data_IF_641356039665
#
_entry.id   IF_641356039665
#
_cell.length_a   1.000
_cell.length_b   1.000
_cell.length_c   1.000
_cell.angle_alpha   90.00
_cell.angle_beta   90.00
_cell.angle_gamma   90.00
#
_symmetry.space_group_name_H-M   'P 1'
#
loop_
_entity.id
_entity.type
_entity.pdbx_description
1 polymer ?
#
# COMPACT_ATOMS: atom_id res chain seq x y z
N UNK A 1 -2.64 7.75 4.52
CA UNK A 1 -3.28 8.18 5.83
C UNK A 1 -2.48 9.16 6.17
N UNK A 2 -2.68 10.05 6.60
CA UNK A 2 -2.09 10.58 7.93
C UNK A 2 -2.82 11.22 9.28
N UNK A 3 -2.25 11.03 10.64
CA UNK A 3 -2.78 11.77 11.97
C UNK A 3 -2.83 13.46 11.50
N UNK A 4 -3.71 13.86 10.84
CA UNK A 4 -3.63 15.29 11.08
C UNK A 4 -3.33 16.01 12.51
N UNK A 5 -3.90 15.91 13.64
CA UNK A 5 -3.88 16.31 14.74
C UNK A 5 -2.41 16.24 15.34
N UNK A 6 -1.52 15.01 15.20
CA UNK A 6 -0.33 14.63 15.38
C UNK A 6 0.77 15.48 14.66
N UNK A 7 0.43 15.65 13.68
CA UNK A 7 1.24 16.04 12.30
C UNK A 7 1.53 17.91 12.74
N UNK A 8 0.01 18.03 13.25
CA UNK A 8 -0.26 19.40 13.90
C UNK A 8 0.42 20.09 14.92
N UNK A 9 0.67 18.67 15.97
CA UNK A 9 1.16 19.02 17.15
C UNK A 9 2.39 18.94 16.98
N UNK A 10 3.20 18.68 16.09
CA UNK A 10 5.06 18.42 15.73
C UNK A 10 5.12 19.52 14.57
N UNK A 11 4.45 20.53 14.81
CA UNK A 11 4.49 21.23 13.35
C UNK A 11 5.54 20.48 12.36
N UNK A 12 4.79 19.73 11.55
CA UNK A 12 5.47 18.98 10.45
C UNK A 12 3.82 18.84 9.61
N UNK A 13 5.09 19.57 8.17
CA UNK A 13 3.68 19.31 6.97
C UNK A 13 4.11 17.82 6.61
N UNK A 14 2.65 17.57 5.54
CA UNK A 14 2.04 16.45 5.19
C UNK A 14 3.72 15.91 3.95
N UNK A 15 4.33 14.80 4.20
CA UNK A 15 5.77 14.44 2.96
C UNK A 15 5.06 14.36 2.22
N UNK A 16 5.99 14.70 1.03
CA UNK A 16 5.73 14.87 -0.36
C UNK A 16 6.85 13.50 -1.37
N UNK A 17 8.07 13.74 -0.75
CA UNK A 17 8.82 12.49 -1.29
C UNK A 17 9.00 11.35 0.07
N UNK A 18 9.66 10.53 -0.14
CA UNK A 18 10.31 9.35 0.43
C UNK A 18 11.16 10.13 1.66
N UNK A 19 12.07 10.43 0.98
CA UNK A 19 13.42 11.45 2.14
C UNK A 19 12.24 12.24 2.99
N UNK A 20 11.15 12.92 2.81
CA UNK A 20 10.94 13.95 3.46
C UNK A 20 9.48 12.77 4.36
N UNK A 21 9.14 11.80 4.17
CA UNK A 21 8.42 10.63 4.90
C UNK A 21 9.24 10.25 6.00
N UNK A 22 10.63 9.83 5.90
CA UNK A 22 11.75 8.98 6.67
C UNK A 22 11.75 10.35 7.83
N UNK A 23 12.28 11.86 6.95
CA UNK A 23 12.68 13.03 8.37
C UNK A 23 11.47 12.99 9.17
N UNK A 24 9.83 13.12 8.84
CA UNK A 24 8.89 13.53 9.41
C UNK A 24 8.66 12.72 10.49
N UNK A 25 9.15 11.14 9.91
CA UNK A 25 9.20 10.20 10.84
C UNK A 25 9.78 9.92 12.15
N UNK A 26 11.28 9.95 11.90
CA UNK A 26 12.01 10.15 12.83
C UNK A 26 12.02 11.70 13.87
N UNK A 27 11.20 12.82 13.41
CA UNK A 27 11.32 13.98 14.51
C UNK A 27 9.84 13.03 15.37
N UNK A 28 8.82 13.13 14.61
CA UNK A 28 7.66 12.43 15.58
C UNK A 28 8.39 11.44 16.40
N UNK A 29 8.85 10.55 15.84
CA UNK A 29 9.49 9.37 17.10
C UNK A 29 10.28 9.68 18.14
N UNK A 30 10.87 10.74 17.83
CA UNK A 30 11.73 11.74 18.95
C UNK A 30 11.08 12.46 19.86
N UNK A 31 10.38 13.42 19.40
CA UNK A 31 9.55 14.17 19.90
C UNK A 31 8.46 13.77 20.73
N UNK A 32 7.87 12.50 20.33
CA UNK A 32 6.94 11.68 21.10
C UNK A 32 7.50 10.93 22.26
N UNK A 33 8.80 11.14 22.33
CA UNK A 33 9.91 10.20 23.90
C UNK A 33 9.51 8.86 23.00
N UNK A 34 9.29 8.39 22.07
CA UNK A 34 9.45 7.03 21.38
C UNK A 34 7.90 6.64 21.33
N UNK A 35 7.10 7.04 21.88
CA UNK A 35 5.53 6.47 22.16
C UNK A 35 5.15 6.83 20.52
N UNK A 36 5.25 7.91 19.60
CA UNK A 36 5.02 7.43 18.41
C UNK A 36 5.56 7.40 17.19
N UNK A 37 5.12 6.07 16.54
CA UNK A 37 6.22 5.56 15.04
C UNK A 37 5.66 7.04 14.39
N UNK A 38 6.46 7.17 13.31
CA UNK A 38 6.30 7.83 12.81
C UNK A 38 5.51 7.43 11.07
N UNK A 39 5.79 6.17 11.06
CA UNK A 39 4.83 5.86 9.53
C UNK A 39 4.78 4.33 9.62
N UNK A 40 3.94 3.66 9.26
CA UNK A 40 4.08 2.07 9.17
C UNK A 40 3.24 1.69 7.72
N UNK A 41 3.92 0.26 7.33
CA UNK A 41 3.62 -0.26 6.06
C UNK A 41 3.12 -1.10 6.39
N UNK A 42 1.98 -1.84 5.70
CA UNK A 42 1.46 -3.50 5.86
C UNK A 42 1.80 -4.07 4.44
N UNK A 43 1.55 -3.55 3.36
CA UNK A 43 1.94 -4.35 1.75
C UNK A 43 3.43 -4.53 1.57
N UNK A 44 4.21 -4.91 2.22
CA UNK A 44 5.72 -4.87 2.05
C UNK A 44 5.95 -5.22 0.73
N UNK A 45 5.43 -6.18 0.23
CA UNK A 45 5.38 -6.43 -1.26
C UNK A 45 5.46 -5.24 -2.53
N UNK A 46 4.49 -4.87 -1.93
CA UNK A 46 3.66 -3.51 -3.38
C UNK A 46 4.96 -2.23 -3.12
N UNK A 47 5.34 -2.37 -1.88
CA UNK A 47 6.41 -1.26 -1.43
C UNK A 47 7.68 -1.83 -1.48
N UNK A 48 7.99 -2.85 -1.59
CA UNK A 48 9.37 -3.27 -2.53
C UNK A 48 9.42 -3.16 -4.16
N UNK A 49 8.10 -3.61 -4.95
CA UNK A 49 7.75 -3.72 -6.15
C UNK A 49 8.01 -2.07 -6.94
N UNK A 50 7.20 -1.08 -6.34
CA UNK A 50 7.06 0.08 -6.52
C UNK A 50 8.83 0.76 -6.32
N UNK A 51 9.54 0.54 -5.51
CA UNK A 51 10.68 1.12 -5.08
C UNK A 51 11.89 0.72 -6.36
N UNK A 52 11.44 -0.83 -6.57
CA UNK A 52 11.80 -1.19 -7.70
C UNK A 52 11.83 -0.32 -8.90
N UNK A 53 10.62 -0.43 -8.64
CA UNK A 53 10.17 0.69 -10.30
C UNK A 53 10.74 1.95 -10.62
N UNK A 54 10.48 2.53 -9.10
CA UNK A 54 11.37 3.96 -9.27
C UNK A 54 12.51 3.84 -9.48
N UNK A 55 13.33 2.97 -9.50
CA UNK A 55 14.52 2.94 -10.36
C UNK A 55 14.71 2.25 -11.56
N UNK A 56 13.67 2.30 -12.25
CA UNK A 56 13.45 1.58 -13.71
C UNK A 56 13.62 0.01 -14.02
N UNK A 57 13.14 -0.33 -12.88
CA UNK A 57 13.41 -2.09 -12.51
C UNK A 57 11.98 -2.41 -12.57
N UNK A 58 11.26 -3.17 -13.56
CA UNK A 58 10.13 -3.96 -13.18
C UNK A 58 9.94 -5.20 -12.34
N UNK A 59 8.73 -5.71 -12.31
CA UNK A 59 9.26 -7.06 -11.21
C UNK A 59 9.19 -8.22 -12.11
N UNK A 60 10.25 -8.88 -12.29
CA UNK A 60 10.16 -9.72 -13.21
C UNK A 60 11.39 -10.97 -12.60
N UNK A 61 11.34 -12.36 -13.01
CA UNK A 61 12.96 -13.01 -12.47
C UNK A 61 13.91 -12.00 -12.70
N UNK A 62 13.93 -11.40 -13.64
CA UNK A 62 15.53 -10.65 -13.95
C UNK A 62 16.14 -9.89 -12.07
N UNK A 63 14.99 -9.98 -11.47
CA UNK A 63 15.27 -8.87 -9.94
C UNK A 63 16.22 -9.57 -9.07
N UNK A 64 17.66 -8.99 -9.31
CA UNK A 64 18.51 -9.16 -8.05
C UNK A 64 18.65 -9.12 -6.99
N UNK A 65 17.73 -9.59 -6.39
CA UNK A 65 17.18 -9.39 -4.62
C UNK A 65 18.36 -9.21 -3.83
N UNK A 66 19.56 -9.71 -3.78
CA UNK A 66 20.41 -9.22 -2.94
C UNK A 66 21.26 -8.16 -3.83
N UNK A 67 21.08 -7.82 -4.95
CA UNK A 67 21.63 -6.98 -5.76
C UNK A 67 21.54 -5.24 -5.16
N UNK A 68 22.36 -3.86 -5.58
CA UNK A 68 22.42 -2.82 -5.07
C UNK A 68 21.22 -2.22 -5.03
N UNK A 69 20.52 -2.24 -6.20
CA UNK A 69 19.22 -1.34 -6.20
C UNK A 69 18.31 -1.92 -5.32
N UNK A 70 17.84 -3.32 -5.03
CA UNK A 70 17.10 -3.99 -3.94
C UNK A 70 17.76 -3.92 -2.73
N UNK A 71 18.81 -3.52 -2.19
CA UNK A 71 19.32 -3.46 -0.58
C UNK A 71 18.83 -2.04 -0.54
N UNK A 72 19.12 -1.33 -1.72
CA UNK A 72 19.03 0.78 -1.11
C UNK A 72 17.47 0.32 -0.75
N UNK A 73 16.29 0.17 -1.68
CA UNK A 73 15.07 -0.65 -1.45
C UNK A 73 14.86 -0.96 0.09
N UNK A 74 15.55 -2.15 0.46
CA UNK A 74 15.23 -2.94 1.56
C UNK A 74 16.25 -1.92 2.95
N UNK A 75 17.26 -1.45 2.70
CA UNK A 75 17.74 -0.75 3.64
C UNK A 75 16.46 0.30 3.63
N UNK A 76 16.21 1.25 3.20
CA UNK A 76 15.27 2.17 3.59
C UNK A 76 13.95 2.24 4.90
N UNK A 77 13.65 0.83 4.39
CA UNK A 77 12.29 -0.07 5.55
C UNK A 77 13.42 -0.31 6.69
N UNK A 78 14.49 -1.19 6.57
CA UNK A 78 14.79 -1.47 7.48
C UNK A 78 15.65 -0.90 8.64
N UNK A 79 16.12 0.19 8.08
CA UNK A 79 16.60 1.08 9.04
C UNK A 79 15.90 1.84 9.52
N UNK A 80 14.60 2.28 8.96
CA UNK A 80 13.50 3.11 10.11
C UNK A 80 12.84 2.18 11.02
N UNK A 81 12.85 0.78 10.32
CA UNK A 81 12.24 0.04 11.77
C UNK A 81 13.67 0.02 12.92
N UNK A 82 14.63 -0.72 12.46
CA UNK A 82 15.93 -0.72 13.45
C UNK A 82 16.10 0.37 14.45
N UNK A 83 15.48 1.76 13.92
CA UNK A 83 16.01 2.76 14.36
C UNK A 83 14.35 3.31 15.44
N UNK A 84 13.58 2.42 15.10
CA UNK A 84 11.74 2.67 15.49
C UNK A 84 10.88 3.58 14.94
N UNK A 85 11.39 4.19 14.17
CA UNK A 85 10.44 5.53 13.93
C UNK A 85 9.77 4.68 12.45
N UNK A 86 9.93 3.54 11.96
CA UNK A 86 9.06 3.04 10.73
C UNK A 86 8.31 1.47 11.71
N UNK A 87 7.35 1.06 11.35
CA UNK A 87 6.83 -0.13 11.74
C UNK A 87 6.26 -1.03 10.65
N UNK A 88 6.14 -1.90 10.69
CA UNK A 88 5.66 -3.47 9.89
C UNK A 88 4.06 -3.50 10.41
N UNK A 89 3.34 -3.70 10.06
CA UNK A 89 1.96 -4.90 10.33
C UNK A 89 2.58 -6.08 10.53
N UNK A 90 2.40 -6.50 11.73
CA UNK A 90 2.74 -7.38 12.53
C UNK A 90 1.35 -8.22 12.37
N UNK A 91 1.06 -8.90 13.27
CA UNK A 91 -0.17 -10.14 13.37
C UNK A 91 -1.57 -8.98 13.85
N UNK A 92 -1.62 -7.78 12.99
CA UNK A 92 -2.88 -7.02 13.23
C UNK A 92 -2.84 -7.43 11.46
N UNK A 93 -2.25 -7.35 10.76
CA UNK A 93 -2.41 -7.84 9.37
C UNK A 93 -2.35 -6.11 8.52
N UNK A 94 -2.67 -5.28 9.27
CA UNK A 94 -3.04 -3.70 8.56
C UNK A 94 -3.01 -2.81 9.72
N UNK A 95 -2.26 -1.84 8.80
CA UNK A 95 -2.21 -0.61 9.58
C UNK A 95 -3.16 0.41 10.08
N UNK A 96 -4.27 0.01 9.98
CA UNK A 96 -5.61 1.18 10.26
C UNK A 96 -5.25 0.90 12.11
N UNK A 97 -5.27 -0.42 12.85
CA UNK A 97 -5.83 -0.82 14.24
C UNK A 97 -4.81 0.70 14.76
N UNK A 98 -3.19 0.48 14.81
CA UNK A 98 -2.25 1.18 15.48
C UNK A 98 -2.48 2.66 14.96
N UNK A 99 -2.73 3.28 14.07
CA UNK A 99 -3.15 3.90 13.23
C UNK A 99 -4.42 4.85 14.27
N UNK A 100 -5.57 4.50 14.43
CA UNK A 100 -6.58 4.60 15.12
C UNK A 100 -6.39 4.87 16.32
N UNK A 101 -5.20 4.29 17.25
CA UNK A 101 -5.25 4.33 18.47
C UNK A 101 -4.05 5.21 18.86
N UNK A 102 -3.35 6.49 17.91
CA UNK A 102 -2.59 7.20 17.53
C UNK A 102 -1.10 6.69 18.24
N UNK A 103 -0.55 5.15 17.55
CA UNK A 103 0.41 4.75 17.85
C UNK A 103 1.01 4.91 16.74
N UNK A 104 0.92 5.05 15.53
CA UNK A 104 1.36 5.61 14.27
C UNK A 104 0.76 6.75 13.99
N UNK A 105 1.91 7.86 13.41
CA UNK A 105 1.23 9.34 12.94
C UNK A 105 0.65 8.85 11.48
N UNK A 106 1.50 8.29 10.48
CA UNK A 106 1.13 8.10 8.78
C UNK A 106 1.36 6.63 8.76
N UNK A 107 0.62 6.31 7.64
CA UNK A 107 1.20 4.71 6.94
C UNK A 107 0.55 5.00 5.60
N UNK A 108 1.20 4.34 4.80
CA UNK A 108 0.93 3.84 3.04
C UNK A 108 0.29 2.56 3.07
N UNK A 109 -0.75 2.74 2.69
CA UNK A 109 -1.92 1.56 2.69
C UNK A 109 -2.99 1.89 1.54
N UNK A 110 -3.82 0.93 1.13
CA UNK A 110 -5.12 1.07 0.11
C UNK A 110 -5.94 1.91 0.50
N UNK A 111 -6.83 2.82 -0.67
CA UNK A 111 -7.57 3.65 -0.16
C UNK A 111 -8.66 3.08 0.38
N UNK A 112 -9.05 2.00 0.36
CA UNK A 112 -10.13 1.36 1.20
C UNK A 112 -9.92 1.13 2.62
N UNK A 113 -9.31 1.45 2.90
CA UNK A 113 -8.58 1.87 4.45
C UNK A 113 -9.26 3.08 4.83
N UNK A 114 -9.79 3.74 4.66
CA UNK A 114 -10.71 5.38 4.91
C UNK A 114 -11.82 4.74 5.88
N UNK A 115 -12.69 3.50 4.77
CA UNK A 115 -13.78 2.97 5.82
C UNK A 115 -13.38 2.38 7.05
N UNK A 116 -12.18 2.22 7.64
CA UNK A 116 -11.91 1.57 8.94
C UNK A 116 -11.48 2.54 9.66
N UNK A 117 -10.65 3.90 8.93
CA UNK A 117 -10.23 5.11 9.94
C UNK A 117 -11.19 5.50 10.32
N UNK A 118 -12.53 5.69 8.93
CA UNK A 118 -14.05 6.50 10.18
C UNK A 118 -14.53 5.51 11.16
N UNK A 119 -14.38 4.21 11.52
CA UNK A 119 -15.14 3.60 11.78
C UNK A 119 -14.14 3.40 13.47
N UNK A 120 -12.93 3.38 13.27
CA UNK A 120 -12.28 2.92 14.60
C UNK A 120 -11.04 3.92 14.75
N UNK A 121 -11.25 5.54 14.43
CA UNK A 121 -10.42 6.77 14.67
C UNK A 121 -10.83 7.14 16.13
N UNK A 122 -10.03 7.20 17.02
CA UNK A 122 -10.37 7.85 18.20
C UNK A 122 -10.64 9.35 18.31
N UNK A 123 -11.40 9.75 18.95
CA UNK A 123 -12.58 10.82 18.82
C UNK A 123 -11.56 12.14 18.49
N UNK A 124 -10.19 12.18 19.52
CA UNK A 124 -9.17 13.35 19.56
C UNK A 124 -8.49 13.13 18.12
N UNK A 125 -8.41 12.49 17.40
CA UNK A 125 -7.20 12.20 16.52
C UNK A 125 -8.67 12.70 14.69
N UNK A 126 -7.68 13.67 14.36
CA UNK A 126 -7.95 13.68 12.87
C UNK A 126 -7.71 13.06 11.83
N UNK A 127 -7.52 12.49 10.76
CA UNK A 127 -6.95 11.88 9.71
C UNK A 127 -7.39 12.70 8.22
N UNK A 128 -6.23 12.84 7.82
CA UNK A 128 -6.06 13.04 6.17
C UNK A 128 -5.93 12.04 5.12
N UNK A 129 -5.89 12.42 4.15
CA UNK A 129 -5.44 11.19 3.05
C UNK A 129 -4.29 12.03 2.01
N UNK A 130 -3.57 11.73 1.61
CA UNK A 130 -2.48 12.47 0.54
C UNK A 130 -2.30 11.14 -0.38
N UNK A 131 -1.22 11.34 -1.44
CA UNK A 131 -0.48 10.85 -2.67
C UNK A 131 0.00 10.11 -1.57
N UNK A 132 0.87 8.69 -1.97
CA UNK A 132 1.83 8.16 -1.64
C UNK A 132 2.93 9.28 -2.31
N UNK A 133 4.11 9.59 -1.19
CA UNK A 133 5.13 10.25 -1.36
C UNK A 133 6.19 10.06 -2.02
N UNK A 134 5.77 9.46 -3.66
CA UNK A 134 6.46 8.91 -4.90
C UNK A 134 5.11 9.56 -5.95
N UNK A 135 6.18 8.93 -7.06
CA UNK A 135 5.60 9.25 -8.69
C UNK A 135 4.98 8.15 -8.64
N UNK A 136 5.43 6.43 -8.53
CA UNK A 136 4.73 5.89 -8.66
C UNK A 136 3.81 4.91 -7.73
N UNK A 137 2.65 4.37 -7.97
CA UNK A 137 1.71 4.34 -7.07
C UNK A 137 1.06 2.79 -7.52
N UNK A 138 0.67 1.63 -6.60
CA UNK A 138 0.32 0.60 -6.90
C UNK A 138 -1.31 0.94 -7.56
N UNK A 139 -1.51 0.04 -8.00
CA UNK A 139 -2.93 -1.08 -8.81
C UNK A 139 -2.84 -1.71 -8.20
N UNK A 140 -4.01 -2.02 -7.26
CA UNK A 140 -4.50 -3.14 -6.77
C UNK A 140 -6.20 -2.97 -6.97
N UNK A 141 -6.53 -4.69 -6.48
CA UNK A 141 -8.04 -5.07 -6.94
C UNK A 141 -8.38 -6.26 -6.52
N UNK A 142 -9.37 -6.38 -6.80
CA UNK A 142 -10.03 -8.19 -6.98
C UNK A 142 -10.70 -7.60 -8.29
N UNK A 143 -10.45 -8.95 -9.24
CA UNK A 143 -11.03 -9.26 -10.26
C UNK A 143 -11.90 -10.20 -10.47
N UNK A 144 -13.20 -9.84 -11.22
CA UNK A 144 -13.95 -11.13 -11.51
C UNK A 144 -13.47 -11.42 -13.08
N UNK A 145 -14.06 -12.95 -12.66
CA UNK A 145 -13.43 -13.49 -13.97
C UNK A 145 -14.78 -14.85 -14.76
N UNK A 146 -15.15 -15.07 -15.75
CA UNK A 146 -16.08 -16.04 -15.99
C UNK A 146 -15.19 -17.28 -16.45
N UNK A 147 -15.30 -18.56 -15.95
CA UNK A 147 -15.20 -19.78 -16.60
C UNK A 147 -15.19 -19.95 -18.18
N UNK A 148 -13.98 -20.65 -18.58
CA UNK A 148 -14.42 -20.42 -20.11
C UNK A 148 -14.74 -21.78 -20.24
N UNK A 149 -14.78 -22.72 -18.98
CA UNK A 149 -15.45 -24.32 -19.61
C UNK A 149 -17.18 -23.96 -19.24
N UNK A 150 -17.50 -23.00 -18.81
CA UNK A 150 -18.96 -22.38 -18.32
C UNK A 150 -19.59 -22.71 -19.83
N UNK A 151 -20.80 -23.11 -19.89
CA UNK A 151 -22.01 -23.57 -21.00
C UNK A 151 -22.01 -22.22 -21.62
N UNK A 152 -22.36 -21.87 -22.40
CA UNK A 152 -23.20 -20.35 -23.15
C UNK A 152 -24.28 -19.54 -22.05
N UNK A 153 -25.32 -20.92 -21.81
CA UNK A 153 -26.32 -20.30 -20.78
C UNK A 153 -25.71 -19.48 -20.24
N UNK A 154 -24.97 -20.31 -19.08
CA UNK A 154 -24.06 -19.83 -18.02
C UNK A 154 -22.93 -18.45 -18.21
N UNK A 155 -22.68 -18.54 -19.43
CA UNK A 155 -21.63 -17.51 -19.57
C UNK A 155 -22.65 -16.16 -19.96
N UNK A 156 -23.14 -16.16 -20.72
CA UNK A 156 -24.81 -15.30 -21.01
C UNK A 156 -25.37 -14.52 -19.67
N UNK A 157 -25.26 -15.45 -18.77
CA UNK A 157 -25.84 -15.23 -17.50
C UNK A 157 -24.54 -14.54 -16.59
N UNK A 158 -23.57 -14.95 -16.75
CA UNK A 158 -21.82 -13.48 -16.45
C UNK A 158 -22.04 -12.60 -16.58
N UNK A 159 -22.22 -12.60 -17.76
CA UNK A 159 -21.69 -11.48 -18.64
C UNK A 159 -23.03 -10.48 -17.97
N UNK A 160 -24.03 -10.87 -18.11
CA UNK A 160 -25.24 -9.82 -17.96
C UNK A 160 -24.63 -9.48 -16.08
N UNK A 161 -24.30 -10.39 -15.18
CA UNK A 161 -24.03 -9.79 -13.84
C UNK A 161 -22.80 -8.94 -14.35
N UNK A 162 -21.39 -8.80 -14.81
CA UNK A 162 -20.60 -8.10 -14.97
C UNK A 162 -21.07 -6.75 -15.59
N UNK A 163 -21.94 -7.07 -16.50
CA UNK A 163 -22.28 -5.81 -16.65
C UNK A 163 -23.14 -4.64 -15.86
N UNK A 164 -23.94 -5.23 -14.96
CA UNK A 164 -24.87 -4.88 -13.49
C UNK A 164 -23.26 -4.33 -12.56
N UNK A 165 -22.61 -5.10 -12.32
CA UNK A 165 -21.46 -4.86 -11.33
C UNK A 165 -20.73 -3.51 -12.00
N UNK A 166 -20.80 -3.23 -13.54
CA UNK A 166 -19.51 -2.23 -14.43
C UNK A 166 -20.94 -1.35 -14.49
N UNK A 167 -22.10 -1.23 -14.08
CA UNK A 167 -22.97 -0.38 -14.43
C UNK A 167 -22.43 0.97 -13.83
N UNK A 168 -22.83 2.21 -13.84
CA UNK A 168 -22.73 3.15 -13.60
C UNK A 168 -23.38 4.01 -12.14
N UNK A 169 -24.62 2.86 -12.12
CA UNK A 169 -25.07 2.73 -10.56
C UNK A 169 -24.75 2.25 -9.51
N UNK A 170 -24.35 1.15 -10.06
CA UNK A 170 -23.67 0.43 -9.00
C UNK A 170 -22.39 0.35 -8.82
N UNK A 171 -21.37 1.08 -9.53
CA UNK A 171 -20.03 1.05 -9.35
C UNK A 171 -20.19 2.79 -8.77
N UNK A 172 -21.06 3.79 -8.75
CA UNK A 172 -21.33 4.80 -7.60
C UNK A 172 -21.66 4.55 -6.16
N UNK A 173 -22.27 3.32 -6.30
CA UNK A 173 -22.71 2.62 -4.95
C UNK A 173 -21.82 1.82 -4.17
N UNK A 174 -21.28 1.13 -5.08
CA UNK A 174 -19.91 0.27 -4.10
C UNK A 174 -18.66 1.42 -4.01
N UNK A 175 -18.09 2.44 -4.91
CA UNK A 175 -17.20 3.10 -4.72
C UNK A 175 -17.64 4.17 -3.19
N UNK A 176 -19.07 4.37 -3.31
CA UNK A 176 -19.35 5.91 -1.89
C UNK A 176 -19.48 4.32 -0.69
N UNK A 177 -19.72 3.34 -0.60
CA UNK A 177 -19.74 2.41 0.75
C UNK A 177 -18.52 1.96 0.80
N UNK A 178 -17.93 1.67 0.37
CA UNK A 178 -16.20 0.99 0.29
C UNK A 178 -15.10 1.74 -0.27
N UNK A 179 -15.35 2.80 -0.61
CA UNK A 179 -14.01 3.75 -0.75
C UNK A 179 -13.11 3.35 -1.97
N UNK A 180 -13.23 2.17 -2.72
CA UNK A 180 -12.89 1.68 -3.41
C UNK A 180 -13.02 2.72 -4.89
N UNK A 181 -11.29 3.09 -5.74
CA UNK A 181 -11.88 3.42 -7.15
C UNK A 181 -12.91 2.81 -8.37
N UNK A 182 -13.58 3.69 -8.89
CA UNK A 182 -15.02 2.91 -9.85
C UNK A 182 -13.87 2.67 -11.01
N UNK A 183 -14.21 2.03 -11.59
CA UNK A 183 -13.68 1.43 -12.75
C UNK A 183 -14.22 1.79 -14.13
N UNK A 184 -15.58 2.33 -13.67
CA UNK A 184 -15.89 2.59 -14.70
C UNK A 184 -16.03 4.45 -14.73
N UNK A 185 -15.35 4.86 -16.34
CA UNK A 185 -15.20 6.15 -15.90
C UNK A 185 -16.26 7.30 -16.67
N UNK A 186 -17.59 7.08 -16.60
CA UNK A 186 -18.15 8.01 -16.48
C UNK A 186 -18.69 8.48 -14.98
N UNK A 187 -18.50 7.20 -13.95
CA UNK A 187 -18.42 7.54 -12.33
C UNK A 187 -17.53 8.27 -12.12
N UNK A 188 -16.07 7.92 -12.61
CA UNK A 188 -15.14 8.65 -12.12
C UNK A 188 -14.77 10.35 -12.78
N UNK A 189 -15.47 10.07 -13.92
CA UNK A 189 -15.33 11.80 -14.22
C UNK A 189 -16.74 12.56 -13.74
N UNK A 190 -17.20 12.23 -12.91
CA UNK A 190 -18.58 12.81 -12.51
C UNK A 190 -18.44 13.45 -11.61
N UNK A 191 -19.19 14.62 -11.61
CA UNK A 191 -19.07 15.58 -10.35
C UNK A 191 -19.60 15.02 -9.34
N UNK A 192 -20.55 13.98 -9.26
CA UNK A 192 -21.10 13.33 -8.07
C UNK A 192 -19.95 12.63 -7.47
N UNK A 193 -19.51 12.05 -8.11
CA UNK A 193 -18.03 11.53 -7.53
C UNK A 193 -16.85 12.50 -6.33
N UNK A 194 -16.54 13.22 -7.51
CA UNK A 194 -15.74 14.56 -7.45
C UNK A 194 -16.22 15.21 -6.12
N UNK A 195 -17.18 15.46 -6.14
CA UNK A 195 -17.86 16.36 -4.57
C UNK A 195 -18.47 15.25 -3.78
N UNK A 196 -17.71 14.05 -3.39
CA UNK A 196 -18.25 13.30 -1.74
C UNK A 196 -17.59 13.57 -1.09
N UNK A 197 -18.42 13.99 0.12
CA UNK A 197 -18.08 14.50 0.91
C UNK A 197 -17.88 13.43 2.09
N UNK A 198 -18.49 12.48 1.67
CA UNK A 198 -18.00 11.24 2.51
C UNK A 198 -17.33 10.06 2.42
N UNK A 199 -16.43 10.69 1.48
CA UNK A 199 -14.93 10.26 1.43
C UNK A 199 -13.77 11.47 0.67
N UNK A 200 -12.40 11.34 1.11
CA UNK A 200 -11.48 12.21 0.75
C UNK A 200 -10.60 11.87 -0.55
N UNK A 201 -10.94 10.44 -0.30
CA UNK A 201 -9.88 9.49 -1.79
C UNK A 201 -10.15 10.31 -3.06
N UNK A 202 -11.84 10.93 -3.42
CA UNK A 202 -12.24 11.08 -5.01
C UNK A 202 -10.74 12.82 -5.52
N UNK A 203 -10.31 12.93 -4.35
CA UNK A 203 -9.53 14.57 -3.96
C UNK A 203 -8.21 14.31 -4.30
N UNK A 204 -7.76 12.91 -3.94
CA UNK A 204 -6.09 12.35 -4.49
C UNK A 204 -6.26 11.81 -5.56
N UNK A 205 -7.38 10.92 -6.24
CA UNK A 205 -7.18 10.19 -7.17
C UNK A 205 -6.58 10.92 -8.72
N UNK A 206 -6.79 11.85 -8.67
CA UNK A 206 -6.41 12.73 -10.61
C UNK A 206 -5.24 12.86 -10.12
N UNK A 207 -4.44 12.83 -9.18
CA UNK A 207 -2.87 12.46 -8.86
C UNK A 207 -2.20 11.39 -8.92
N UNK A 208 -2.93 10.39 -8.20
CA UNK A 208 -2.38 8.87 -7.66
C UNK A 208 -2.62 8.35 -8.85
N UNK A 209 -3.57 8.51 -9.64
CA UNK A 209 -3.43 7.47 -11.49
C UNK A 209 -2.96 8.40 -12.35
N UNK A 210 -2.12 8.85 -12.11
CA UNK A 210 -1.01 9.57 -13.33
C UNK A 210 -0.01 8.24 -13.69
N UNK A 211 0.63 7.60 -12.79
CA UNK A 211 1.62 6.65 -13.07
C UNK A 211 1.42 5.42 -11.51
N UNK A 212 0.09 4.64 -12.54
CA UNK A 212 -0.02 3.16 -11.52
C UNK A 212 1.05 2.07 -12.32
N UNK A 213 1.57 1.68 -11.57
CA UNK A 213 2.35 0.23 -11.93
C UNK A 213 1.18 -1.17 -10.83
N UNK A 214 0.86 -1.96 -11.56
CA UNK A 214 0.33 -3.16 -11.31
C UNK A 214 1.27 -4.36 -11.52
N UNK A 215 0.92 -5.54 -10.48
CA UNK A 215 1.84 -6.57 -10.73
C UNK A 215 1.74 -7.22 -12.37
N UNK A 216 2.64 -7.97 -12.73
CA UNK A 216 2.83 -8.12 -14.25
C UNK A 216 2.24 -9.44 -14.28
N UNK A 217 1.27 -9.48 -15.26
CA UNK A 217 0.54 -10.75 -15.58
C UNK A 217 1.49 -11.74 -16.53
N UNK A 218 2.39 -12.41 -15.39
CA UNK A 218 3.17 -13.27 -16.02
C UNK A 218 3.41 -14.83 -14.98
N UNK A 219 3.80 -15.54 -15.78
CA UNK A 219 3.63 -17.01 -15.36
C UNK A 219 4.81 -17.16 -13.58
N UNK A 220 4.15 -17.38 -12.69
CA UNK A 220 4.43 -17.27 -11.37
C UNK A 220 5.25 -15.93 -10.61
N UNK A 221 4.23 -14.88 -11.49
CA UNK A 221 4.43 -13.37 -10.75
C UNK A 221 4.18 -13.31 -9.21
N UNK A 222 2.34 -13.86 -9.67
CA UNK A 222 1.97 -13.93 -7.77
C UNK A 222 2.95 -14.68 -6.96
N UNK A 223 3.26 -15.89 -6.88
CA UNK A 223 3.95 -16.42 -6.03
C UNK A 223 5.01 -16.18 -5.67
N UNK A 224 5.79 -14.92 -6.90
CA UNK A 224 7.42 -14.49 -6.06
C UNK A 224 6.62 -12.89 -5.96
N UNK A 225 5.91 -12.34 -5.92
CA UNK A 225 5.29 -11.49 -5.11
C UNK A 225 4.90 -11.69 -3.60
N UNK A 226 4.26 -12.81 -3.31
CA UNK A 226 3.77 -13.03 -2.14
C UNK A 226 5.12 -13.37 -1.54
N UNK A 227 6.02 -14.43 -1.62
CA UNK A 227 7.18 -14.42 -1.14
C UNK A 227 8.12 -13.51 -0.95
N UNK A 228 8.03 -12.17 -1.79
CA UNK A 228 8.68 -11.02 -0.87
C UNK A 228 8.03 -10.61 -0.33
N UNK A 229 6.37 -10.41 0.40
CA UNK A 229 6.10 -9.98 1.37
C UNK A 229 6.48 -10.63 2.53
N UNK A 230 6.72 -12.18 2.53
CA UNK A 230 7.14 -13.15 3.56
C UNK A 230 8.70 -12.61 3.61
N UNK A 231 9.54 -12.71 2.91
CA UNK A 231 10.63 -12.22 2.89
C UNK A 231 11.13 -10.74 3.89
N UNK A 232 10.51 -9.69 3.25
CA UNK A 232 10.62 -8.39 3.60
C UNK A 232 10.23 -8.44 5.16
N UNK A 233 9.50 -9.01 5.20
CA UNK A 233 8.55 -9.23 7.15
C UNK A 233 10.16 -10.22 7.50
N UNK A 234 10.26 -11.27 7.43
CA UNK A 234 11.71 -11.63 8.30
C UNK A 234 12.91 -10.45 7.82
N UNK A 235 13.37 -10.11 7.13
CA UNK A 235 14.10 -9.25 6.92
C UNK A 235 13.63 -7.69 8.29
N UNK A 236 12.83 -7.12 7.71
CA UNK A 236 12.22 -6.04 8.76
C UNK A 236 12.43 -6.64 10.42
N UNK A 237 12.12 -8.42 10.73
CA UNK A 237 12.19 -8.58 11.55
C UNK A 237 13.56 -8.61 12.60
N UNK A 238 14.23 -9.07 11.61
CA UNK A 238 15.75 -8.66 11.66
C UNK A 238 16.51 -7.50 12.02
N UNK A 239 16.06 -6.59 11.33
CA UNK A 239 16.22 -5.25 11.93
C UNK A 239 15.72 -4.65 12.88
N UNK A 240 14.50 -4.83 13.27
CA UNK A 240 13.76 -4.67 14.63
C UNK A 240 14.61 -5.36 15.79
N UNK A 241 15.18 -6.46 15.63
CA UNK A 241 16.21 -7.08 16.83
C UNK A 241 17.71 -6.45 16.45
N UNK A 242 17.95 -5.37 15.74
CA UNK A 242 19.36 -4.96 15.48
C UNK A 242 20.27 -6.18 15.03
N UNK A 243 19.76 -7.02 14.68
CA UNK A 243 20.47 -8.12 14.01
C UNK A 243 21.21 -7.57 12.00
N UNK A 244 22.57 -8.16 11.46
CA UNK A 244 22.45 -8.50 10.55
C UNK A 244 21.48 -8.92 9.44
N UNK A 245 21.12 -8.06 8.93
CA UNK A 245 20.17 -8.20 7.52
C UNK A 245 20.82 -8.86 5.95
N UNK A 246 21.92 -8.71 5.97
CA UNK A 246 22.52 -9.75 5.00
C UNK A 246 22.00 -11.08 4.47
N UNK A 247 22.24 -12.23 5.58
CA UNK A 247 22.20 -13.54 6.04
C UNK A 247 20.46 -13.61 5.44
N UNK A 248 19.56 -13.01 6.03
CA UNK A 248 18.20 -13.03 5.85
C UNK A 248 17.70 -12.24 4.29
N UNK A 249 18.66 -11.64 3.63
CA UNK A 249 18.58 -10.99 2.15
C UNK A 249 18.91 -12.19 1.24
N UNK A 250 19.67 -12.82 1.30
CA UNK A 250 20.64 -14.07 0.93
C UNK A 250 19.52 -15.16 0.64
N UNK A 251 18.90 -15.22 2.10
CA UNK A 251 18.13 -16.34 1.96
C UNK A 251 16.47 -15.80 0.69
N UNK A 252 16.30 -14.84 1.60
CA UNK A 252 15.10 -14.24 0.24
C UNK A 252 15.81 -14.08 -0.93
N UNK A 253 16.87 -13.94 -1.60
CA UNK A 253 16.86 -14.40 -3.00
C UNK A 253 16.76 -15.57 -3.33
N UNK A 254 17.50 -16.42 -2.58
CA UNK A 254 17.32 -17.80 -3.10
C UNK A 254 15.60 -18.26 -3.16
N UNK A 255 14.84 -17.80 -2.25
CA UNK A 255 13.40 -17.95 -2.14
C UNK A 255 12.60 -17.71 -3.32
N UNK A 256 12.72 -16.31 -3.33
CA UNK A 256 12.51 -15.49 -4.64
C UNK A 256 12.81 -15.89 -5.92
N UNK A 257 14.07 -16.25 -6.09
CA UNK A 257 14.48 -17.04 -7.59
C UNK A 257 13.57 -18.56 -7.70
N UNK A 258 13.80 -19.43 -6.77
CA UNK A 258 12.62 -20.67 -6.52
C UNK A 258 11.32 -20.20 -7.05
N UNK A 259 10.52 -18.97 -6.37
CA UNK A 259 9.08 -19.04 -6.80
C UNK A 259 8.64 -18.66 -8.06
N UNK A 260 9.93 -18.34 -9.00
CA UNK A 260 9.61 -18.26 -10.26
C UNK A 260 9.42 -19.31 -11.26
N UNK A 261 9.98 -20.62 -10.59
CA UNK A 261 10.50 -22.02 -11.11
C UNK A 261 9.53 -23.15 -11.19
N UNK A 262 8.28 -22.28 -10.34
CA UNK A 262 7.09 -23.23 -9.60
C UNK A 262 6.05 -23.64 -11.16
#
# INVERSE_FOLDING_TARGET
FYNKTLLDQYNLKVPQTMGELKSASEKIYQKSDHQVTGAGFDALNNYYMLGMKEKGINFTKKINFSGKDSKEVIDYYADGVRKGYFMQAGTEKYMSTPFNSGKVAMFIGSTANEAYLKQGLKKEYQFGIAPRPSKVNAQQGTDIYMFNQASARQKSAAFKYLKFLTSKKEQFYWTKTTGYMPVNTQVLNSQAYKSLNTSKVPAILAETTKDLYFLPVTKNATPAYDQVQASMQAILADAKKKKNINPAIQTAKQKFDASWKQ
#
